data_IF_882403580484
#
_entry.id   IF_882403580484
#
_cell.length_a   1.000
_cell.length_b   1.000
_cell.length_c   1.000
_cell.angle_alpha   90.00
_cell.angle_beta   90.00
_cell.angle_gamma   90.00
#
_symmetry.space_group_name_H-M   'P 1'
#
loop_
_entity.id
_entity.type
_entity.pdbx_description
1 polymer ?
2 non-polymer ?
3 non-polymer ?
4 non-polymer ?
5 non-polymer ?
6 non-polymer ?
7 water ?
#
# COMPACT_ATOMS: atom_id res chain seq x y z
N UNK A 30 -15.63 -19.38 -2.53
CA UNK A 30 -16.29 -18.08 -2.48
C UNK A 30 -15.81 -17.29 -1.27
N UNK A 31 -15.48 -16.02 -1.49
CA UNK A 31 -15.00 -15.12 -0.45
C UNK A 31 -16.02 -14.00 -0.32
N UNK A 32 -16.56 -13.81 0.89
CA UNK A 32 -17.61 -12.81 1.09
C UNK A 32 -17.04 -11.54 1.69
N UNK A 33 -17.63 -10.42 1.32
CA UNK A 33 -17.19 -9.11 1.77
C UNK A 33 -18.14 -8.56 2.82
N UNK A 34 -17.58 -8.09 3.93
CA UNK A 34 -18.33 -7.40 4.97
C UNK A 34 -17.73 -6.01 5.15
N UNK A 35 -18.56 -4.98 5.14
CA UNK A 35 -18.11 -3.60 5.27
C UNK A 35 -18.31 -3.12 6.70
N UNK A 36 -17.27 -2.53 7.30
CA UNK A 36 -17.33 -2.06 8.67
C UNK A 36 -16.66 -0.70 8.76
N UNK A 37 -16.68 -0.08 9.92
CA UNK A 37 -15.91 1.15 10.09
C UNK A 37 -15.34 1.23 11.49
N UNK A 38 -14.35 2.12 11.66
CA UNK A 38 -13.83 2.43 12.98
C UNK A 38 -13.46 3.90 13.01
N UNK A 39 -13.23 4.42 14.21
CA UNK A 39 -12.89 5.83 14.37
C UNK A 39 -11.38 5.96 14.31
N UNK A 40 -10.88 6.58 13.24
CA UNK A 40 -9.45 6.79 13.07
C UNK A 40 -8.95 8.00 13.85
N UNK A 41 -7.67 8.32 13.65
CA UNK A 41 -7.08 9.50 14.27
C UNK A 41 -7.93 10.71 13.94
N UNK A 42 -8.21 11.53 14.94
CA UNK A 42 -9.04 12.70 14.71
C UNK A 42 -10.51 12.41 14.62
N UNK A 43 -10.94 11.20 15.02
CA UNK A 43 -12.33 10.75 14.96
C UNK A 43 -12.85 10.74 13.52
N UNK A 44 -11.94 10.54 12.56
CA UNK A 44 -12.36 10.34 11.18
C UNK A 44 -12.99 8.96 11.03
N UNK A 45 -14.07 8.88 10.25
CA UNK A 45 -14.67 7.58 9.96
C UNK A 45 -13.83 6.82 8.96
N UNK A 46 -13.31 5.67 9.34
CA UNK A 46 -12.50 4.82 8.46
C UNK A 46 -13.33 3.60 8.09
N UNK A 47 -13.63 3.47 6.83
CA UNK A 47 -14.39 2.32 6.32
C UNK A 47 -13.39 1.23 5.94
N UNK A 48 -13.70 -0.01 6.27
CA UNK A 48 -12.84 -1.11 5.81
C UNK A 48 -13.68 -2.32 5.43
N UNK A 49 -13.11 -3.14 4.56
CA UNK A 49 -13.73 -4.39 4.16
C UNK A 49 -13.03 -5.53 4.85
N UNK A 50 -13.80 -6.56 5.20
CA UNK A 50 -13.26 -7.85 5.62
C UNK A 50 -13.73 -8.88 4.62
N UNK A 51 -12.79 -9.56 3.98
CA UNK A 51 -13.08 -10.58 2.99
C UNK A 51 -12.80 -11.94 3.63
N UNK A 52 -13.84 -12.78 3.74
CA UNK A 52 -13.71 -14.04 4.47
C UNK A 52 -13.99 -15.21 3.54
N UNK A 53 -13.06 -16.13 3.33
CA UNK A 53 -13.34 -17.29 2.49
C UNK A 53 -14.16 -18.31 3.27
N UNK A 54 -14.78 -19.23 2.53
CA UNK A 54 -15.55 -20.31 3.13
C UNK A 54 -14.67 -21.54 3.36
N UNK A 55 -13.57 -21.30 4.06
CA UNK A 55 -12.64 -22.33 4.44
C UNK A 55 -11.96 -21.88 5.72
N UNK A 56 -11.39 -22.82 6.44
CA UNK A 56 -10.70 -22.48 7.67
C UNK A 56 -9.60 -21.47 7.35
N UNK A 57 -9.48 -20.39 8.11
CA UNK A 57 -8.53 -19.33 7.74
C UNK A 57 -7.10 -19.73 8.04
N UNK A 58 -6.23 -19.51 7.06
CA UNK A 58 -4.84 -19.89 7.21
C UNK A 58 -3.97 -18.74 7.68
N UNK A 59 -4.39 -17.51 7.46
CA UNK A 59 -3.66 -16.32 7.88
C UNK A 59 -4.54 -15.13 7.51
N UNK A 60 -4.14 -13.96 7.98
CA UNK A 60 -4.87 -12.70 7.78
C UNK A 60 -3.98 -11.71 7.04
N UNK A 61 -4.52 -11.09 6.00
CA UNK A 61 -3.81 -10.08 5.21
C UNK A 61 -4.41 -8.74 5.58
N UNK A 62 -3.56 -7.74 5.87
CA UNK A 62 -4.06 -6.39 6.12
C UNK A 62 -3.49 -5.50 5.03
N UNK A 63 -4.36 -4.91 4.23
CA UNK A 63 -4.00 -4.35 2.93
C UNK A 63 -4.18 -2.85 2.93
N UNK A 64 -3.16 -2.11 2.44
CA UNK A 64 -3.17 -0.66 2.32
C UNK A 64 -3.06 -0.26 0.84
N UNK A 65 -4.10 0.38 0.33
CA UNK A 65 -4.13 0.90 -1.04
C UNK A 65 -3.25 2.15 -1.13
N UNK A 66 -3.10 2.67 -2.35
CA UNK A 66 -2.27 3.83 -2.58
C UNK A 66 -3.04 5.13 -2.72
N UNK A 67 -2.29 6.16 -3.15
CA UNK A 67 -2.81 7.52 -3.24
C UNK A 67 -3.94 7.62 -4.25
N UNK A 68 -5.05 8.19 -3.82
CA UNK A 68 -6.13 8.53 -4.71
C UNK A 68 -7.10 7.41 -4.99
N UNK A 69 -6.77 6.18 -4.59
CA UNK A 69 -7.67 5.06 -4.86
C UNK A 69 -8.38 4.64 -3.57
N UNK A 70 -8.72 3.36 -3.44
CA UNK A 70 -9.56 2.90 -2.35
C UNK A 70 -9.54 1.38 -2.37
N UNK A 71 -10.09 0.78 -1.31
CA UNK A 71 -9.95 -0.66 -1.13
C UNK A 71 -10.79 -1.44 -2.12
N UNK A 72 -11.83 -0.83 -2.70
CA UNK A 72 -12.62 -1.62 -3.64
C UNK A 72 -11.95 -1.75 -5.00
N UNK A 73 -10.77 -1.16 -5.22
CA UNK A 73 -9.97 -1.56 -6.37
C UNK A 73 -9.18 -2.84 -6.13
N UNK A 74 -9.36 -3.48 -4.98
CA UNK A 74 -8.64 -4.70 -4.62
C UNK A 74 -9.56 -5.92 -4.47
N UNK A 75 -10.81 -5.86 -4.95
CA UNK A 75 -11.71 -7.02 -4.82
C UNK A 75 -11.06 -8.31 -5.33
N UNK A 76 -10.46 -8.25 -6.51
CA UNK A 76 -9.94 -9.47 -7.13
C UNK A 76 -8.73 -9.99 -6.39
N UNK A 77 -7.94 -9.08 -5.82
CA UNK A 77 -6.82 -9.48 -4.98
C UNK A 77 -7.34 -10.22 -3.75
N UNK A 78 -8.32 -9.62 -3.07
CA UNK A 78 -8.89 -10.29 -1.89
C UNK A 78 -9.51 -11.63 -2.26
N UNK A 79 -10.17 -11.70 -3.41
CA UNK A 79 -10.80 -12.95 -3.82
C UNK A 79 -9.77 -14.03 -4.12
N UNK A 80 -8.67 -13.66 -4.78
CA UNK A 80 -7.60 -14.62 -5.04
C UNK A 80 -6.94 -15.08 -3.74
N UNK A 81 -6.67 -14.16 -2.81
CA UNK A 81 -6.12 -14.56 -1.53
C UNK A 81 -7.10 -15.44 -0.78
N UNK A 82 -8.40 -15.16 -0.92
CA UNK A 82 -9.41 -15.94 -0.23
C UNK A 82 -9.46 -17.37 -0.73
N UNK A 83 -9.27 -17.58 -2.02
CA UNK A 83 -9.15 -18.92 -2.57
C UNK A 83 -7.96 -19.69 -1.98
N UNK A 84 -6.97 -18.98 -1.45
CA UNK A 84 -5.87 -19.59 -0.72
C UNK A 84 -6.13 -19.71 0.78
N UNK A 85 -7.33 -19.40 1.24
CA UNK A 85 -7.65 -19.51 2.66
C UNK A 85 -7.24 -18.32 3.50
N UNK A 86 -6.98 -17.18 2.89
CA UNK A 86 -6.56 -16.00 3.62
C UNK A 86 -7.74 -15.05 3.80
N UNK A 87 -7.85 -14.45 4.98
CA UNK A 87 -8.82 -13.41 5.27
C UNK A 87 -8.15 -12.07 4.99
N UNK A 88 -8.80 -11.19 4.22
CA UNK A 88 -8.21 -9.89 3.91
C UNK A 88 -9.00 -8.75 4.57
N UNK A 89 -8.30 -7.93 5.34
CA UNK A 89 -8.82 -6.66 5.84
C UNK A 89 -8.24 -5.55 4.99
N UNK A 90 -9.07 -4.64 4.51
CA UNK A 90 -8.60 -3.56 3.65
C UNK A 90 -9.35 -2.28 3.99
N UNK A 91 -8.64 -1.24 4.42
CA UNK A 91 -9.29 0.02 4.73
C UNK A 91 -9.21 1.01 3.57
N UNK A 92 -10.15 1.95 3.55
CA UNK A 92 -10.01 3.17 2.77
C UNK A 92 -9.31 4.16 3.68
N UNK A 93 -8.11 4.61 3.30
CA UNK A 93 -7.42 5.58 4.14
C UNK A 93 -8.28 6.83 4.32
N UNK A 94 -7.96 7.58 5.38
CA UNK A 94 -8.59 8.89 5.55
C UNK A 94 -8.46 9.69 4.26
N UNK A 95 -9.53 10.38 3.89
CA UNK A 95 -9.54 11.21 2.71
C UNK A 95 -9.63 10.44 1.41
N UNK A 96 -9.99 9.15 1.48
CA UNK A 96 -10.04 8.27 0.32
C UNK A 96 -11.33 7.46 0.34
N UNK A 97 -11.82 7.17 -0.85
CA UNK A 97 -12.91 6.23 -0.99
C UNK A 97 -14.12 6.57 -0.15
N UNK A 98 -14.57 5.59 0.62
CA UNK A 98 -15.76 5.67 1.45
C UNK A 98 -15.49 6.30 2.80
N UNK A 99 -14.22 6.44 3.17
CA UNK A 99 -13.87 6.99 4.48
C UNK A 99 -14.10 8.49 4.51
N UNK A 100 -14.17 9.03 5.72
CA UNK A 100 -14.34 10.45 5.91
C UNK A 100 -13.03 11.20 5.79
N UNK A 101 -13.08 12.49 6.08
CA UNK A 101 -11.93 13.36 6.02
C UNK A 101 -11.84 14.11 4.72
N UNK A 102 -11.19 15.29 4.76
CA UNK A 102 -10.94 16.02 3.53
C UNK A 102 -10.19 15.14 2.54
N UNK A 103 -10.59 15.20 1.27
CA UNK A 103 -9.99 14.33 0.26
C UNK A 103 -8.48 14.54 0.20
N UNK A 104 -7.74 13.42 0.16
CA UNK A 104 -6.28 13.31 0.11
C UNK A 104 -5.60 14.31 1.01
N UNK A 105 -6.17 14.53 2.18
CA UNK A 105 -5.56 15.42 3.15
C UNK A 105 -4.85 14.60 4.23
N UNK A 106 -3.58 14.90 4.45
CA UNK A 106 -2.82 14.30 5.54
C UNK A 106 -1.72 15.27 5.91
N UNK A 107 -1.37 15.33 7.19
CA UNK A 107 -0.26 16.21 7.56
C UNK A 107 1.00 15.45 7.90
N UNK A 108 0.90 14.16 8.20
CA UNK A 108 2.03 13.40 8.70
C UNK A 108 1.78 11.94 8.36
N UNK A 109 2.85 11.23 8.01
CA UNK A 109 2.73 9.79 7.70
C UNK A 109 2.08 9.03 8.85
N UNK A 110 2.25 9.51 10.10
CA UNK A 110 1.75 8.78 11.25
C UNK A 110 0.23 8.75 11.30
N UNK A 111 -0.46 9.66 10.62
CA UNK A 111 -1.91 9.56 10.52
C UNK A 111 -2.30 8.27 9.83
N UNK A 112 -1.64 7.98 8.71
CA UNK A 112 -1.93 6.77 7.96
C UNK A 112 -1.49 5.51 8.70
N UNK A 113 -0.29 5.55 9.29
CA UNK A 113 0.20 4.34 9.96
C UNK A 113 -0.57 4.07 11.25
N UNK A 114 -1.06 5.11 11.92
CA UNK A 114 -1.88 4.87 13.10
C UNK A 114 -3.18 4.17 12.75
N UNK A 115 -3.84 4.61 11.68
CA UNK A 115 -5.08 3.95 11.29
C UNK A 115 -4.81 2.55 10.77
N UNK A 116 -3.71 2.37 10.05
CA UNK A 116 -3.34 1.02 9.65
C UNK A 116 -3.12 0.14 10.86
N UNK A 117 -2.46 0.69 11.88
CA UNK A 117 -2.21 -0.08 13.11
C UNK A 117 -3.51 -0.52 13.77
N UNK A 118 -4.52 0.37 13.78
CA UNK A 118 -5.82 0.00 14.33
C UNK A 118 -6.41 -1.18 13.58
N UNK A 119 -6.32 -1.16 12.24
CA UNK A 119 -6.84 -2.28 11.47
C UNK A 119 -6.08 -3.58 11.75
N UNK A 120 -4.75 -3.51 11.87
CA UNK A 120 -3.99 -4.70 12.26
C UNK A 120 -4.47 -5.21 13.62
N UNK A 121 -4.75 -4.29 14.54
CA UNK A 121 -5.23 -4.70 15.86
C UNK A 121 -6.60 -5.34 15.83
N UNK A 122 -7.49 -4.84 14.96
CA UNK A 122 -8.79 -5.48 14.77
C UNK A 122 -8.61 -6.89 14.24
N UNK A 123 -7.79 -7.04 13.21
CA UNK A 123 -7.51 -8.36 12.66
C UNK A 123 -6.89 -9.28 13.70
N UNK A 124 -5.98 -8.74 14.52
CA UNK A 124 -5.32 -9.53 15.56
C UNK A 124 -6.33 -10.04 16.58
N UNK A 125 -7.27 -9.19 16.98
CA UNK A 125 -8.27 -9.57 17.96
C UNK A 125 -9.27 -10.58 17.40
N UNK A 126 -9.60 -10.47 16.12
CA UNK A 126 -10.60 -11.35 15.54
C UNK A 126 -10.02 -12.69 15.12
N UNK A 127 -8.74 -12.74 14.72
CA UNK A 127 -8.08 -13.97 14.30
C UNK A 127 -6.79 -14.16 15.06
N UNK A 128 -6.87 -14.35 16.38
CA UNK A 128 -5.64 -14.37 17.19
C UNK A 128 -4.74 -15.56 16.91
N UNK A 129 -5.25 -16.64 16.32
CA UNK A 129 -4.45 -17.79 15.99
C UNK A 129 -3.80 -17.75 14.62
N UNK A 130 -3.86 -16.63 13.93
CA UNK A 130 -3.42 -16.51 12.54
C UNK A 130 -2.17 -15.65 12.43
N UNK A 131 -1.26 -16.06 11.55
CA UNK A 131 -0.18 -15.14 11.17
C UNK A 131 -0.74 -13.96 10.41
N UNK A 132 -0.03 -12.83 10.47
CA UNK A 132 -0.48 -11.60 9.87
C UNK A 132 0.47 -11.16 8.76
N UNK A 133 -0.10 -10.89 7.59
CA UNK A 133 0.63 -10.43 6.42
C UNK A 133 0.21 -8.99 6.21
N UNK A 134 1.17 -8.09 6.07
CA UNK A 134 0.84 -6.71 5.76
C UNK A 134 1.23 -6.47 4.32
N UNK A 135 0.31 -5.92 3.54
CA UNK A 135 0.44 -5.80 2.11
C UNK A 135 0.10 -4.36 1.73
N UNK A 136 0.97 -3.71 0.96
CA UNK A 136 0.71 -2.35 0.53
C UNK A 136 1.13 -2.12 -0.90
N UNK A 137 0.38 -1.26 -1.58
CA UNK A 137 0.70 -0.86 -2.95
C UNK A 137 1.00 0.64 -3.01
N UNK A 138 2.13 0.98 -3.63
CA UNK A 138 2.51 2.34 -3.98
C UNK A 138 2.57 3.19 -2.72
N UNK A 139 1.79 4.28 -2.61
CA UNK A 139 1.80 5.01 -1.34
C UNK A 139 1.45 4.11 -0.18
N UNK A 140 0.54 3.16 -0.41
CA UNK A 140 0.22 2.16 0.61
C UNK A 140 1.40 1.26 0.96
N UNK A 141 2.30 1.03 0.00
CA UNK A 141 3.52 0.30 0.30
C UNK A 141 4.44 1.12 1.18
N UNK A 142 4.47 2.44 0.95
CA UNK A 142 5.21 3.30 1.86
C UNK A 142 4.60 3.32 3.25
N UNK A 143 3.27 3.37 3.33
CA UNK A 143 2.59 3.27 4.62
C UNK A 143 2.94 1.97 5.33
N UNK A 144 2.86 0.84 4.60
CA UNK A 144 3.15 -0.46 5.21
C UNK A 144 4.62 -0.55 5.60
N UNK A 145 5.51 0.02 4.79
CA UNK A 145 6.92 0.02 5.17
C UNK A 145 7.12 0.81 6.45
N UNK A 146 6.54 2.02 6.50
CA UNK A 146 6.68 2.86 7.69
C UNK A 146 6.07 2.18 8.91
N UNK A 147 4.90 1.57 8.75
CA UNK A 147 4.33 0.77 9.84
C UNK A 147 5.29 -0.35 10.23
N UNK A 148 5.87 -1.02 9.24
CA UNK A 148 6.64 -2.23 9.50
C UNK A 148 7.95 -1.97 10.22
N UNK A 149 8.55 -0.80 10.02
CA UNK A 149 9.77 -0.50 10.78
C UNK A 149 9.44 0.02 12.17
N UNK A 150 8.22 0.53 12.38
CA UNK A 150 7.81 0.99 13.71
C UNK A 150 7.31 -0.14 14.59
N UNK A 151 6.72 -1.18 14.00
CA UNK A 151 6.11 -2.28 14.77
C UNK A 151 6.54 -3.63 14.20
N UNK A 152 7.85 -3.89 14.16
CA UNK A 152 8.35 -5.07 13.42
C UNK A 152 7.97 -6.39 14.02
N UNK A 153 7.45 -6.43 15.24
CA UNK A 153 7.01 -7.66 15.85
C UNK A 153 5.49 -7.81 15.84
N UNK A 154 4.78 -6.94 15.10
CA UNK A 154 3.34 -6.97 15.07
C UNK A 154 2.78 -7.67 13.83
N UNK A 155 3.65 -8.24 12.99
CA UNK A 155 3.22 -8.93 11.79
C UNK A 155 4.27 -9.98 11.48
N UNK A 156 3.94 -10.90 10.58
CA UNK A 156 4.83 -12.02 10.29
C UNK A 156 5.47 -11.95 8.92
N UNK A 157 4.77 -11.40 7.93
CA UNK A 157 5.24 -11.34 6.55
C UNK A 157 4.85 -10.00 5.96
N UNK A 158 5.67 -9.46 5.06
CA UNK A 158 5.32 -8.23 4.35
C UNK A 158 5.40 -8.43 2.84
N UNK A 159 4.39 -7.90 2.14
CA UNK A 159 4.34 -7.91 0.69
C UNK A 159 4.13 -6.48 0.21
N UNK A 160 4.99 -5.99 -0.70
CA UNK A 160 4.88 -4.62 -1.19
C UNK A 160 4.79 -4.62 -2.71
N UNK A 161 3.82 -3.87 -3.24
CA UNK A 161 3.69 -3.65 -4.69
C UNK A 161 4.18 -2.23 -4.97
N UNK A 162 5.24 -2.12 -5.77
CA UNK A 162 5.81 -0.85 -6.22
C UNK A 162 5.79 0.19 -5.08
N UNK A 163 6.42 -0.11 -3.95
CA UNK A 163 6.25 0.75 -2.77
C UNK A 163 6.89 2.11 -2.98
N UNK A 164 6.19 3.15 -2.52
CA UNK A 164 6.66 4.51 -2.74
C UNK A 164 7.58 4.85 -1.57
N UNK A 165 8.81 4.32 -1.63
CA UNK A 165 9.76 4.45 -0.53
C UNK A 165 11.00 5.26 -0.90
N UNK A 166 10.99 5.89 -2.06
CA UNK A 166 12.09 6.78 -2.45
C UNK A 166 11.54 8.00 -3.17
N UNK A 167 10.48 8.60 -2.61
CA UNK A 167 9.83 9.72 -3.27
C UNK A 167 10.76 10.91 -3.43
N UNK A 168 11.80 11.01 -2.62
CA UNK A 168 12.72 12.15 -2.75
C UNK A 168 13.44 12.14 -4.09
N UNK A 169 13.56 10.99 -4.75
CA UNK A 169 14.15 10.93 -6.08
C UNK A 169 13.21 11.42 -7.16
N UNK A 170 11.92 11.55 -6.86
CA UNK A 170 10.92 11.86 -7.85
C UNK A 170 10.38 13.27 -7.72
N UNK A 171 10.53 13.87 -6.55
CA UNK A 171 10.03 15.20 -6.27
C UNK A 171 11.17 16.18 -6.53
N UNK A 172 10.89 17.21 -7.32
CA UNK A 172 11.90 18.20 -7.64
C UNK A 172 12.29 18.97 -6.38
N UNK A 173 13.50 19.56 -6.34
CA UNK A 173 13.87 20.34 -5.14
C UNK A 173 12.84 21.40 -4.79
N UNK A 174 12.27 22.07 -5.78
CA UNK A 174 11.29 23.13 -5.51
C UNK A 174 10.05 22.59 -4.81
N UNK A 175 9.45 21.50 -5.31
CA UNK A 175 8.24 21.10 -4.60
C UNK A 175 8.56 20.29 -3.36
N UNK A 176 9.78 19.74 -3.23
CA UNK A 176 10.18 19.18 -1.95
C UNK A 176 10.23 20.25 -0.87
N UNK A 177 10.81 21.42 -1.17
CA UNK A 177 10.76 22.51 -0.20
C UNK A 177 9.31 22.92 0.06
N UNK A 178 8.53 23.11 -1.00
CA UNK A 178 7.14 23.54 -0.81
C UNK A 178 6.38 22.55 0.07
N UNK A 179 6.55 21.26 -0.20
CA UNK A 179 5.82 20.25 0.56
C UNK A 179 6.25 20.21 2.01
N UNK A 180 7.55 20.33 2.29
CA UNK A 180 8.00 20.26 3.67
C UNK A 180 7.68 21.52 4.45
N UNK A 181 7.63 22.68 3.80
CA UNK A 181 7.30 23.90 4.54
C UNK A 181 5.80 24.11 4.66
N UNK A 182 5.02 23.69 3.67
CA UNK A 182 3.58 23.90 3.63
C UNK A 182 2.77 22.70 4.10
N UNK A 183 3.37 21.51 4.14
CA UNK A 183 2.58 20.29 4.31
C UNK A 183 1.82 20.19 5.63
N UNK A 184 2.26 20.88 6.68
CA UNK A 184 1.48 20.77 7.91
C UNK A 184 0.57 22.00 8.09
N UNK A 185 0.99 23.15 7.55
CA UNK A 185 0.15 24.35 7.64
C UNK A 185 -0.98 24.32 6.61
N UNK A 186 -0.67 24.01 5.36
CA UNK A 186 -1.72 23.96 4.34
C UNK A 186 -1.59 22.63 3.61
N UNK A 187 -1.88 21.52 4.29
CA UNK A 187 -1.68 20.19 3.66
C UNK A 187 -2.49 19.98 2.40
N UNK A 188 -3.60 20.73 2.21
CA UNK A 188 -4.43 20.61 1.04
C UNK A 188 -3.97 21.35 -0.20
N UNK A 189 -2.87 22.11 -0.10
CA UNK A 189 -2.42 22.92 -1.22
C UNK A 189 -1.86 22.05 -2.35
N UNK A 190 -2.42 22.09 -3.55
CA UNK A 190 -1.89 21.26 -4.64
C UNK A 190 -0.50 21.69 -5.08
N UNK A 191 0.38 20.71 -5.31
CA UNK A 191 1.75 21.06 -5.69
C UNK A 191 2.22 20.34 -6.96
N UNK A 192 1.49 19.32 -7.42
CA UNK A 192 1.97 18.56 -8.56
C UNK A 192 0.87 17.67 -9.10
N UNK A 193 0.96 17.34 -10.39
CA UNK A 193 0.04 16.40 -11.02
C UNK A 193 0.81 15.18 -11.52
N UNK A 194 0.13 14.04 -11.51
CA UNK A 194 0.70 12.76 -11.92
C UNK A 194 -0.02 12.25 -13.16
N UNK A 195 0.67 11.40 -13.91
CA UNK A 195 0.11 10.82 -15.14
C UNK A 195 -0.58 9.52 -14.77
N UNK A 196 -1.87 9.61 -14.45
CA UNK A 196 -2.64 8.41 -14.16
C UNK A 196 -2.63 7.41 -15.31
N UNK A 197 -2.35 7.84 -16.54
CA UNK A 197 -2.37 6.87 -17.62
C UNK A 197 -1.23 5.88 -17.50
N UNK A 198 -0.27 6.12 -16.61
CA UNK A 198 0.83 5.19 -16.39
C UNK A 198 0.49 4.10 -15.37
N UNK A 199 -0.72 4.10 -14.80
CA UNK A 199 -1.03 3.08 -13.80
C UNK A 199 -1.07 1.69 -14.42
N UNK A 200 -1.43 1.57 -15.70
CA UNK A 200 -1.60 0.25 -16.30
C UNK A 200 -1.45 0.34 -17.81
N UNK A 201 -0.97 -0.77 -18.40
CA UNK A 201 -0.95 -0.98 -19.84
C UNK A 201 -2.32 -1.24 -20.42
N UNK A 202 -3.27 -1.61 -19.58
CA UNK A 202 -4.60 -1.97 -20.01
C UNK A 202 -5.46 -0.72 -20.06
N UNK A 203 -5.94 -0.28 -21.23
CA UNK A 203 -6.78 0.93 -21.28
C UNK A 203 -8.06 0.78 -20.47
N UNK A 204 -8.55 -0.45 -20.30
CA UNK A 204 -9.76 -0.63 -19.50
C UNK A 204 -9.52 -0.21 -18.05
N UNK A 205 -8.34 -0.52 -17.53
CA UNK A 205 -7.99 -0.15 -16.17
C UNK A 205 -7.90 1.37 -16.04
N UNK A 206 -7.21 2.01 -16.99
CA UNK A 206 -7.09 3.46 -16.98
C UNK A 206 -8.47 4.10 -17.09
N UNK A 207 -9.31 3.57 -17.97
CA UNK A 207 -10.65 4.12 -18.15
C UNK A 207 -11.46 4.01 -16.86
N UNK A 208 -11.43 2.82 -16.26
CA UNK A 208 -12.18 2.60 -15.02
C UNK A 208 -11.68 3.49 -13.90
N UNK A 209 -10.37 3.72 -13.84
CA UNK A 209 -9.81 4.64 -12.85
C UNK A 209 -10.35 6.05 -13.06
N UNK A 210 -10.33 6.52 -14.31
CA UNK A 210 -10.79 7.88 -14.61
C UNK A 210 -12.24 8.08 -14.22
N UNK A 211 -13.07 7.09 -14.45
CA UNK A 211 -14.51 7.22 -14.31
C UNK A 211 -15.00 6.80 -12.94
N UNK A 212 -14.09 6.40 -12.05
CA UNK A 212 -14.45 5.93 -10.73
C UNK A 212 -14.76 7.14 -9.84
N UNK A 213 -15.99 7.29 -9.34
CA UNK A 213 -16.31 8.46 -8.51
C UNK A 213 -15.58 8.47 -7.18
N UNK A 214 -15.09 7.32 -6.71
CA UNK A 214 -14.38 7.24 -5.44
C UNK A 214 -12.90 7.59 -5.55
N UNK A 215 -12.37 7.72 -6.76
CA UNK A 215 -10.96 8.00 -6.99
C UNK A 215 -10.74 9.51 -6.99
N UNK A 216 -9.59 9.96 -6.48
CA UNK A 216 -9.24 11.36 -6.50
C UNK A 216 -8.66 11.71 -7.86
N UNK A 217 -9.26 12.70 -8.53
CA UNK A 217 -8.84 13.05 -9.88
C UNK A 217 -8.07 14.36 -9.94
N UNK A 218 -7.75 14.96 -8.80
CA UNK A 218 -7.06 16.23 -8.76
C UNK A 218 -5.56 16.12 -8.65
N UNK A 219 -4.93 17.22 -8.24
CA UNK A 219 -3.49 17.27 -8.10
C UNK A 219 -3.05 16.70 -6.76
N UNK A 220 -1.77 16.36 -6.67
CA UNK A 220 -1.20 15.87 -5.40
C UNK A 220 -0.94 17.07 -4.49
N UNK A 221 -1.45 17.06 -3.26
CA UNK A 221 -1.28 18.20 -2.36
C UNK A 221 -0.04 18.09 -1.48
N UNK A 222 0.27 19.21 -0.81
CA UNK A 222 1.53 19.35 -0.07
C UNK A 222 1.63 18.33 1.06
N UNK A 223 0.53 18.04 1.74
CA UNK A 223 0.59 17.12 2.87
C UNK A 223 0.99 15.72 2.45
N UNK A 224 0.43 15.24 1.34
CA UNK A 224 0.84 13.96 0.76
C UNK A 224 2.33 14.00 0.43
N UNK A 225 2.76 15.08 -0.21
CA UNK A 225 4.18 15.21 -0.51
C UNK A 225 5.03 15.09 0.73
N UNK A 226 4.63 15.77 1.81
CA UNK A 226 5.43 15.71 3.02
C UNK A 226 5.48 14.28 3.57
N UNK A 227 4.33 13.59 3.61
CA UNK A 227 4.29 12.23 4.09
C UNK A 227 5.16 11.30 3.23
N UNK A 228 5.09 11.48 1.90
CA UNK A 228 5.92 10.66 1.02
C UNK A 228 7.39 10.91 1.29
N UNK A 229 7.76 12.16 1.52
CA UNK A 229 9.16 12.48 1.79
C UNK A 229 9.59 11.95 3.15
N UNK A 230 8.69 11.95 4.14
CA UNK A 230 9.04 11.40 5.43
C UNK A 230 9.46 9.93 5.30
N UNK A 231 8.74 9.16 4.49
CA UNK A 231 9.09 7.76 4.28
C UNK A 231 10.42 7.65 3.53
N UNK A 232 10.55 8.40 2.44
CA UNK A 232 11.68 8.17 1.54
C UNK A 232 12.98 8.65 2.15
N UNK A 233 12.93 9.75 2.90
CA UNK A 233 14.15 10.30 3.47
C UNK A 233 14.71 9.40 4.57
N UNK A 234 13.85 8.66 5.26
CA UNK A 234 14.33 7.84 6.35
C UNK A 234 14.49 6.37 5.98
N UNK A 235 14.09 5.96 4.76
CA UNK A 235 14.07 4.54 4.42
C UNK A 235 15.42 3.87 4.63
N UNK A 236 16.54 4.37 4.10
CA UNK A 236 17.81 3.63 4.29
C UNK A 236 18.21 3.47 5.74
N UNK A 237 17.93 4.46 6.59
CA UNK A 237 18.31 4.38 7.99
C UNK A 237 17.36 3.48 8.79
N UNK A 238 16.10 3.35 8.36
CA UNK A 238 15.15 2.58 9.15
C UNK A 238 14.94 1.17 8.63
N UNK A 239 15.20 0.94 7.34
CA UNK A 239 15.00 -0.38 6.73
C UNK A 239 15.69 -1.53 7.46
N UNK A 240 16.86 -1.34 8.10
CA UNK A 240 17.45 -2.47 8.86
C UNK A 240 16.56 -3.01 9.96
N UNK A 241 15.59 -2.23 10.45
CA UNK A 241 14.69 -2.74 11.48
C UNK A 241 13.65 -3.71 10.92
N UNK A 242 13.47 -3.74 9.60
CA UNK A 242 12.56 -4.67 8.95
C UNK A 242 13.29 -5.99 8.79
N UNK A 243 12.93 -6.99 9.60
CA UNK A 243 13.56 -8.30 9.54
C UNK A 243 12.64 -9.41 9.11
N UNK A 244 11.32 -9.18 9.07
CA UNK A 244 10.39 -10.18 8.62
C UNK A 244 10.63 -10.51 7.14
N UNK A 245 10.23 -11.70 6.71
CA UNK A 245 10.33 -12.02 5.27
C UNK A 245 9.57 -10.99 4.44
N UNK A 246 10.16 -10.61 3.32
CA UNK A 246 9.67 -9.50 2.51
C UNK A 246 9.66 -9.89 1.05
N UNK A 247 8.53 -9.64 0.40
CA UNK A 247 8.38 -9.84 -1.03
C UNK A 247 8.01 -8.49 -1.64
N UNK A 248 8.80 -8.04 -2.60
CA UNK A 248 8.51 -6.80 -3.32
C UNK A 248 8.21 -7.18 -4.76
N UNK A 249 7.13 -6.59 -5.31
CA UNK A 249 6.73 -6.81 -6.69
C UNK A 249 6.85 -5.49 -7.43
N UNK A 250 7.39 -5.52 -8.66
CA UNK A 250 7.54 -4.25 -9.37
C UNK A 250 7.56 -4.50 -10.87
N UNK A 251 6.80 -3.72 -11.62
CA UNK A 251 6.88 -3.75 -13.08
C UNK A 251 8.10 -2.98 -13.57
N UNK A 252 8.81 -3.56 -14.55
CA UNK A 252 10.03 -2.88 -14.98
C UNK A 252 9.71 -1.61 -15.75
N UNK A 253 8.53 -1.52 -16.37
CA UNK A 253 8.14 -0.33 -17.12
C UNK A 253 7.28 0.62 -16.29
N UNK A 254 7.40 0.55 -14.98
CA UNK A 254 6.67 1.43 -14.08
C UNK A 254 7.21 2.84 -14.25
N UNK A 255 6.37 3.75 -14.76
CA UNK A 255 6.76 5.14 -14.96
C UNK A 255 6.28 6.04 -13.84
N UNK A 256 5.60 5.49 -12.83
CA UNK A 256 5.16 6.29 -11.70
C UNK A 256 6.09 6.16 -10.51
N UNK A 257 6.50 4.93 -10.20
CA UNK A 257 7.48 4.67 -9.14
C UNK A 257 8.57 3.85 -9.82
N UNK A 258 9.73 4.44 -10.13
CA UNK A 258 10.77 3.67 -10.82
C UNK A 258 11.24 2.47 -10.01
N UNK A 259 11.50 1.37 -10.72
CA UNK A 259 11.87 0.12 -10.08
C UNK A 259 13.19 0.23 -9.31
N UNK A 260 14.02 1.21 -9.64
CA UNK A 260 15.28 1.37 -8.91
C UNK A 260 15.06 1.59 -7.42
N UNK A 261 13.92 2.18 -7.02
CA UNK A 261 13.65 2.36 -5.62
C UNK A 261 13.43 1.04 -4.88
N UNK A 262 12.78 0.07 -5.54
CA UNK A 262 12.60 -1.23 -4.90
C UNK A 262 13.92 -1.99 -4.85
N UNK A 263 14.74 -1.82 -5.89
CA UNK A 263 16.06 -2.43 -5.89
C UNK A 263 16.90 -1.93 -4.73
N UNK A 264 16.82 -0.62 -4.44
CA UNK A 264 17.51 -0.08 -3.28
C UNK A 264 16.88 -0.58 -1.98
N UNK A 265 15.55 -0.61 -1.91
CA UNK A 265 14.89 -1.09 -0.70
C UNK A 265 15.40 -2.47 -0.31
N UNK A 266 15.47 -3.40 -1.26
CA UNK A 266 15.77 -4.77 -0.86
C UNK A 266 17.23 -4.88 -0.43
N UNK A 267 18.07 -3.90 -0.80
CA UNK A 267 19.44 -3.87 -0.31
C UNK A 267 19.55 -3.34 1.12
N UNK A 268 18.59 -2.52 1.55
CA UNK A 268 18.69 -1.85 2.84
C UNK A 268 18.00 -2.57 3.98
N UNK A 269 17.09 -3.51 3.69
CA UNK A 269 16.31 -4.12 4.75
C UNK A 269 17.18 -5.10 5.53
N UNK A 270 16.79 -5.34 6.79
CA UNK A 270 17.48 -6.30 7.62
C UNK A 270 17.14 -7.74 7.33
N UNK A 271 16.04 -7.97 6.63
CA UNK A 271 15.56 -9.32 6.35
C UNK A 271 16.59 -10.13 5.59
N UNK A 272 16.81 -11.39 6.02
CA UNK A 272 17.58 -12.29 5.16
C UNK A 272 16.69 -12.88 4.07
N UNK A 273 15.40 -13.03 4.34
CA UNK A 273 14.47 -13.61 3.37
C UNK A 273 13.76 -12.44 2.68
N UNK A 274 14.44 -11.88 1.69
CA UNK A 274 13.89 -10.76 0.93
C UNK A 274 14.08 -11.02 -0.55
N UNK A 275 13.02 -10.76 -1.33
CA UNK A 275 12.99 -11.00 -2.76
C UNK A 275 12.37 -9.79 -3.43
N UNK A 276 12.90 -9.41 -4.58
CA UNK A 276 12.22 -8.49 -5.48
C UNK A 276 11.88 -9.27 -6.74
N UNK A 277 10.59 -9.45 -7.02
CA UNK A 277 10.15 -10.06 -8.27
C UNK A 277 9.89 -8.94 -9.26
N UNK A 278 10.71 -8.86 -10.30
CA UNK A 278 10.57 -7.84 -11.33
C UNK A 278 9.75 -8.44 -12.47
N UNK A 279 8.78 -7.70 -12.96
CA UNK A 279 7.90 -8.19 -14.01
C UNK A 279 8.19 -7.42 -15.28
N UNK A 280 8.92 -8.01 -16.23
CA UNK A 280 9.35 -7.26 -17.41
C UNK A 280 8.15 -6.75 -18.20
N UNK A 281 8.16 -5.46 -18.46
CA UNK A 281 7.15 -4.85 -19.28
C UNK A 281 5.92 -4.37 -18.56
N UNK A 282 5.73 -4.72 -17.29
CA UNK A 282 4.52 -4.33 -16.60
C UNK A 282 4.59 -2.88 -16.13
N UNK A 283 3.43 -2.24 -16.07
CA UNK A 283 3.32 -0.88 -15.58
C UNK A 283 3.14 -0.90 -14.06
N UNK A 284 2.75 0.24 -13.52
CA UNK A 284 2.78 0.46 -12.07
C UNK A 284 1.92 -0.55 -11.31
N UNK A 285 0.64 -0.67 -11.68
CA UNK A 285 -0.29 -1.47 -10.89
C UNK A 285 -0.21 -2.93 -11.32
N UNK A 286 0.79 -3.63 -10.78
CA UNK A 286 1.00 -5.03 -11.18
C UNK A 286 -0.23 -5.88 -10.87
N UNK A 287 -1.01 -5.54 -9.83
CA UNK A 287 -2.18 -6.36 -9.50
C UNK A 287 -3.35 -6.13 -10.45
N UNK A 288 -3.28 -5.11 -11.30
CA UNK A 288 -4.34 -4.78 -12.24
C UNK A 288 -3.92 -4.97 -13.69
N UNK A 289 -2.66 -5.32 -13.92
CA UNK A 289 -2.12 -5.50 -15.25
C UNK A 289 -2.72 -6.76 -15.87
N UNK A 290 -2.57 -6.95 -17.19
CA UNK A 290 -3.11 -8.16 -17.81
C UNK A 290 -2.57 -9.44 -17.21
N UNK A 291 -1.32 -9.43 -16.76
CA UNK A 291 -0.65 -10.57 -16.13
C UNK A 291 -0.95 -10.72 -14.64
N UNK A 292 -1.96 -10.02 -14.12
CA UNK A 292 -2.19 -9.98 -12.66
C UNK A 292 -2.41 -11.35 -12.06
N UNK A 293 -2.98 -12.30 -12.80
CA UNK A 293 -3.19 -13.62 -12.19
C UNK A 293 -1.87 -14.36 -12.01
N UNK A 294 -0.87 -14.07 -12.85
CA UNK A 294 0.46 -14.60 -12.63
C UNK A 294 1.15 -13.93 -11.45
N UNK A 295 1.04 -12.60 -11.35
CA UNK A 295 1.57 -11.89 -10.19
C UNK A 295 0.97 -12.45 -8.92
N UNK A 296 -0.35 -12.61 -8.92
CA UNK A 296 -1.01 -13.10 -7.71
C UNK A 296 -0.67 -14.56 -7.45
N UNK A 297 -0.48 -15.37 -8.49
CA UNK A 297 0.03 -16.73 -8.27
C UNK A 297 1.37 -16.70 -7.54
N UNK A 298 2.25 -15.78 -7.95
CA UNK A 298 3.57 -15.63 -7.33
C UNK A 298 3.43 -15.26 -5.86
N UNK A 299 2.55 -14.30 -5.56
CA UNK A 299 2.33 -13.91 -4.16
C UNK A 299 1.82 -15.08 -3.36
N UNK A 300 0.80 -15.77 -3.87
CA UNK A 300 0.24 -16.89 -3.11
C UNK A 300 1.28 -17.99 -2.90
N UNK A 301 2.10 -18.27 -3.93
CA UNK A 301 3.16 -19.27 -3.79
C UNK A 301 4.17 -18.86 -2.73
N UNK A 302 4.55 -17.58 -2.73
CA UNK A 302 5.50 -17.08 -1.74
C UNK A 302 4.92 -17.18 -0.34
N UNK A 303 3.67 -16.75 -0.18
CA UNK A 303 3.03 -16.82 1.13
C UNK A 303 2.93 -18.26 1.61
N UNK A 304 2.55 -19.17 0.70
CA UNK A 304 2.40 -20.58 1.05
C UNK A 304 3.70 -21.16 1.61
N UNK A 305 4.84 -20.78 1.04
CA UNK A 305 6.12 -21.29 1.52
C UNK A 305 6.46 -20.72 2.89
N UNK A 306 6.04 -19.50 3.18
CA UNK A 306 6.55 -18.74 4.31
C UNK A 306 5.65 -18.74 5.53
N UNK A 307 4.39 -19.14 5.39
CA UNK A 307 3.49 -19.18 6.53
C UNK A 307 3.84 -20.34 7.43
#
# INVERSE_FOLDING_TARGET
MSYYHHHHHHDYDIPTTENLYFQGAMGSMTTTRTERNFAGIGDVRIVYDVWTPDTAPQAVVVLAHGLGEHARRYDHVAQRLGAAGLVTYALDHRGHGRSGGARVLVRDISEYTADFDTLVGIATREYPGCKRIVLGHSMGGGIVFAYGVERPDNYDLMVLSAPAVAAQDLVSPVVAVAAKLLGVVVPGLPVQELDFTAISRDPEVVQAYNTDPLVHHGRVPAGIGRALLQVGETMPRRAPALTAPLLVLHGTDDRLIPIEGSRRLVECVGSADVQLKEYPGLYHEVFNEPERNQVLDDVVAWLTERL
#
